data_IF_089549032707
#
_entry.id   IF_089549032707
#
_cell.length_a   1.000
_cell.length_b   1.000
_cell.length_c   1.000
_cell.angle_alpha   90.00
_cell.angle_beta   90.00
_cell.angle_gamma   90.00
#
_symmetry.space_group_name_H-M   'P 1'
#
loop_
_entity.id
_entity.type
_entity.pdbx_description
1 polymer ?
#
# COMPACT_ATOMS: atom_id res chain seq x y z
N UNK A 1 -7.36 -12.02 3.18
CA UNK A 1 -8.03 -10.92 3.01
C UNK A 1 -8.96 -10.71 2.19
N UNK A 2 -10.35 -9.86 2.76
CA UNK A 2 -11.77 -10.33 2.10
C UNK A 2 -11.34 -8.98 0.96
N UNK A 3 -10.61 -8.29 0.56
CA UNK A 3 -10.23 -7.46 -0.62
C UNK A 3 -9.23 -8.31 -1.70
N UNK A 4 -9.90 -8.37 -2.86
CA UNK A 4 -8.76 -9.03 -3.62
C UNK A 4 -7.49 -8.07 -3.48
N UNK A 5 -5.93 -8.60 -3.59
CA UNK A 5 -4.67 -8.27 -4.05
C UNK A 5 -4.86 -7.82 -5.23
N UNK A 6 -3.74 -6.42 -5.43
CA UNK A 6 -3.64 -6.27 -7.03
C UNK A 6 -1.92 -5.78 -6.96
N UNK A 7 -1.83 -5.88 -8.35
CA UNK A 7 -0.49 -6.52 -8.40
C UNK A 7 0.03 -4.63 -9.13
N UNK A 8 0.68 -4.20 -9.15
CA UNK A 8 1.43 -2.83 -9.46
C UNK A 8 2.78 -2.86 -9.69
N UNK A 9 3.17 -3.43 -11.05
CA UNK A 9 4.34 -4.08 -11.46
C UNK A 9 5.17 -5.07 -10.50
N UNK A 10 6.23 -5.07 -9.93
CA UNK A 10 6.77 -5.68 -8.68
C UNK A 10 5.92 -5.94 -7.37
N UNK A 11 5.13 -5.15 -7.20
CA UNK A 11 4.60 -4.42 -5.66
C UNK A 11 2.97 -5.77 -5.36
N UNK A 12 3.16 -6.16 -4.69
CA UNK A 12 2.01 -6.98 -4.15
C UNK A 12 1.23 -5.55 -3.08
N UNK A 13 0.04 -4.95 -3.69
CA UNK A 13 -0.93 -4.33 -3.38
C UNK A 13 -1.63 -4.71 -2.50
N UNK A 14 -2.25 -4.45 -0.76
CA UNK A 14 -2.82 -4.83 -0.27
C UNK A 14 -3.83 -4.40 0.51
N UNK A 15 -5.36 -4.36 0.79
CA UNK A 15 -6.43 -3.46 1.40
C UNK A 15 -7.12 -4.09 2.83
N UNK A 16 -5.99 -3.98 4.05
CA UNK A 16 -6.57 -4.25 5.41
C UNK A 16 -7.91 -3.27 5.59
N UNK A 17 -8.87 -4.04 6.39
CA UNK A 17 -9.91 -3.21 6.78
C UNK A 17 -10.17 -3.80 8.26
N UNK A 18 -10.28 -2.48 9.31
CA UNK A 18 -10.39 -3.56 10.86
C UNK A 18 -11.55 -2.84 11.06
N UNK A 19 -12.32 -3.76 11.33
CA UNK A 19 -13.91 -3.60 11.62
C UNK A 19 -13.90 -2.82 13.06
N UNK A 20 -14.69 -1.20 13.44
CA UNK A 20 -15.12 -1.33 14.50
C UNK A 20 -16.21 -1.21 15.03
N UNK A 21 -16.73 -1.54 15.78
CA UNK A 21 -18.19 -1.86 16.69
C UNK A 21 -18.16 -1.30 17.68
N UNK A 22 -18.12 -0.12 18.21
CA UNK A 22 -17.75 0.40 19.37
C UNK A 22 -18.84 1.44 18.96
N UNK A 23 -19.29 1.85 17.82
CA UNK A 23 -20.08 3.22 17.60
C UNK A 23 -20.84 2.66 16.21
N UNK A 24 -22.19 2.60 16.66
CA UNK A 24 -23.11 1.80 16.09
C UNK A 24 -23.57 2.90 14.80
N UNK A 25 -23.14 4.05 14.95
CA UNK A 25 -23.42 5.02 14.33
C UNK A 25 -22.37 5.37 13.46
N UNK A 26 -21.37 4.96 13.42
CA UNK A 26 -19.98 5.22 13.01
C UNK A 26 -19.60 3.95 12.85
N UNK A 27 -20.27 2.73 11.52
CA UNK A 27 -19.55 1.00 11.82
C UNK A 27 -18.17 1.28 10.78
N UNK A 28 -17.97 2.86 10.30
CA UNK A 28 -16.55 3.33 9.78
C UNK A 28 -14.98 2.43 10.39
N UNK A 29 -14.70 1.28 10.32
CA UNK A 29 -13.97 0.83 10.86
C UNK A 29 -12.16 1.98 10.20
N UNK A 30 -11.17 1.35 10.40
CA UNK A 30 -10.13 1.84 10.27
C UNK A 30 -9.28 0.46 9.11
N UNK A 31 -8.32 1.13 8.79
CA UNK A 31 -7.61 0.08 7.89
C UNK A 31 -6.14 0.91 6.98
N UNK A 32 -5.84 -0.12 6.19
CA UNK A 32 -4.65 0.20 6.02
C UNK A 32 -4.34 -0.23 4.23
N UNK A 33 -3.40 0.87 3.75
CA UNK A 33 -3.40 0.32 1.92
C UNK A 33 -1.64 -0.30 2.44
N UNK A 34 -1.12 -1.41 1.83
CA UNK A 34 -0.07 -2.09 2.33
C UNK A 34 0.77 -2.30 1.28
N UNK A 35 1.94 -2.07 0.82
CA UNK A 35 2.49 -2.29 -0.35
C UNK A 35 4.06 -3.19 0.01
N UNK A 36 3.47 -4.14 -0.07
CA UNK A 36 4.80 -5.60 0.22
C UNK A 36 5.25 -5.87 -1.45
N UNK A 37 6.48 -6.42 -0.89
CA UNK A 37 7.39 -7.60 -1.84
C UNK A 37 6.67 -8.74 -2.30
N UNK A 38 5.96 -9.34 -3.73
CA UNK A 38 5.42 -10.12 -3.29
C UNK A 38 5.94 -11.74 -3.25
N UNK A 39 7.69 -11.30 -3.20
CA UNK A 39 8.27 -12.54 -3.15
C UNK A 39 8.53 -12.90 -1.76
N UNK A 40 8.70 -12.05 -0.85
CA UNK A 40 9.19 -11.97 0.79
C UNK A 40 8.13 -11.91 1.57
N UNK A 41 6.75 -11.61 0.94
CA UNK A 41 5.68 -10.77 1.90
C UNK A 41 6.39 -9.57 2.99
N UNK A 42 7.75 -9.70 2.67
CA UNK A 42 8.06 -8.57 3.45
C UNK A 42 8.14 -6.97 3.20
N UNK A 43 8.75 -5.46 3.69
CA UNK A 43 8.85 -4.80 2.89
C UNK A 43 9.83 -4.42 1.68
N UNK A 44 9.26 -3.58 0.99
CA UNK A 44 10.29 -3.07 -0.21
C UNK A 44 11.58 -2.55 -0.01
N UNK A 45 12.56 -2.90 -0.91
CA UNK A 45 13.86 -2.30 -0.83
C UNK A 45 14.06 -0.45 -1.07
N UNK A 46 12.81 -0.30 -1.45
CA UNK A 46 12.34 0.90 -1.64
C UNK A 46 10.71 1.87 -1.81
N UNK A 47 11.26 3.26 -1.18
CA UNK A 47 10.17 4.40 -0.77
C UNK A 47 9.03 3.81 -1.57
N UNK A 48 7.85 3.28 -1.62
CA UNK A 48 7.22 3.16 -2.26
C UNK A 48 6.00 4.20 -2.49
N UNK A 49 5.88 4.84 -1.10
CA UNK A 49 4.49 6.03 -1.13
C UNK A 49 5.04 6.85 -1.03
N UNK A 50 4.46 8.31 -1.45
CA UNK A 50 4.95 9.89 -1.01
C UNK A 50 4.05 9.78 -0.15
N UNK A 51 4.54 10.17 1.22
CA UNK A 51 3.91 10.09 2.24
C UNK A 51 3.69 11.92 2.60
N UNK A 52 5.03 12.58 2.04
CA UNK A 52 4.99 14.30 2.30
C UNK A 52 4.52 14.94 1.47
N UNK A 53 4.36 14.43 0.14
CA UNK A 53 3.72 15.00 -0.69
C UNK A 53 3.87 16.00 -1.58
N UNK A 54 5.59 15.74 -1.65
CA UNK A 54 6.72 16.60 -2.46
C UNK A 54 6.98 16.26 -3.96
N UNK A 55 6.20 14.98 -4.23
CA UNK A 55 6.55 14.71 -5.33
C UNK A 55 7.79 14.04 -5.84
N UNK A 56 8.80 13.64 -4.38
CA UNK A 56 9.84 13.35 -4.61
C UNK A 56 9.98 11.64 -4.02
N UNK A 57 10.70 10.66 -3.68
CA UNK A 57 10.42 9.47 -3.04
C UNK A 57 12.16 9.32 -2.25
N UNK A 58 12.28 9.71 -1.11
CA UNK A 58 13.77 10.40 -0.22
C UNK A 58 13.38 10.10 1.36
N UNK A 59 14.47 9.95 1.81
CA UNK A 59 14.07 9.89 3.08
C UNK A 59 13.31 10.51 4.22
N UNK A 60 12.97 11.79 3.82
CA UNK A 60 11.48 12.11 4.08
C UNK A 60 10.62 11.65 3.78
N UNK A 61 10.12 10.32 3.16
CA UNK A 61 8.91 9.41 3.33
C UNK A 61 9.23 8.41 4.06
N UNK A 62 10.02 8.02 4.98
CA UNK A 62 10.66 6.87 5.98
C UNK A 62 9.99 7.33 7.03
N UNK A 63 9.52 6.73 8.00
CA UNK A 63 9.11 6.73 9.55
C UNK A 63 10.17 6.15 10.40
N UNK A 64 10.39 6.74 11.50
CA UNK A 64 11.49 6.54 12.74
C UNK A 64 10.57 4.96 13.11
N UNK A 65 11.65 3.96 13.21
CA UNK A 65 11.20 2.60 13.53
C UNK A 65 12.46 2.08 14.45
N UNK A 66 11.79 1.96 15.68
CA UNK A 66 12.89 1.15 16.96
C UNK A 66 14.56 2.54 16.86
N UNK A 67 14.22 2.89 16.64
CA UNK A 67 15.23 4.77 16.49
C UNK A 67 15.93 4.69 14.84
N UNK A 68 15.30 3.88 13.97
CA UNK A 68 16.15 4.18 12.80
C UNK A 68 15.41 4.31 11.73
N UNK A 69 15.19 5.13 10.85
CA UNK A 69 15.20 5.50 9.47
C UNK A 69 14.84 3.95 8.17
N UNK A 70 13.25 4.26 8.55
CA UNK A 70 12.59 2.99 7.52
C UNK A 70 11.56 3.32 6.93
N UNK A 71 12.04 2.64 5.36
CA UNK A 71 10.64 2.92 4.78
C UNK A 71 9.72 1.92 4.61
N UNK A 72 8.49 2.89 4.69
CA UNK A 72 7.37 2.69 5.16
C UNK A 72 6.64 1.65 4.20
N UNK A 73 5.30 0.85 4.84
CA UNK A 73 5.05 -0.64 3.78
C UNK A 73 3.62 -0.55 3.85
N UNK A 74 3.03 0.47 4.92
CA UNK A 74 1.62 0.86 4.32
C UNK A 74 1.17 2.37 4.82
N UNK A 75 0.21 2.63 4.69
CA UNK A 75 -0.59 4.19 4.60
C UNK A 75 -1.46 3.85 5.42
N UNK A 76 -2.45 4.54 6.98
CA UNK A 76 -3.22 3.99 7.54
C UNK A 76 -4.35 4.81 7.53
N UNK A 77 -5.41 4.59 8.04
CA UNK A 77 -6.75 5.35 7.40
C UNK A 77 -7.25 5.39 8.63
N UNK A 78 -8.14 6.40 8.95
CA UNK A 78 -9.29 6.76 9.97
C UNK A 78 -10.48 6.16 9.59
N UNK A 79 -10.81 6.11 8.66
CA UNK A 79 -12.02 5.18 8.14
C UNK A 79 -11.76 4.15 7.02
N UNK A 80 -12.18 2.95 7.23
CA UNK A 80 -12.17 1.91 6.21
C UNK A 80 -11.77 2.28 4.44
N UNK A 81 -10.42 1.80 4.17
CA UNK A 81 -10.43 2.05 2.90
C UNK A 81 -10.83 0.95 1.84
N UNK A 82 -10.99 1.73 0.96
CA UNK A 82 -11.68 0.15 -0.63
C UNK A 82 -10.49 -0.35 -0.93
N UNK A 83 -10.61 -0.84 -2.31
CA UNK A 83 -9.72 -1.34 -3.17
C UNK A 83 -9.00 -0.10 -4.00
N UNK A 84 -7.39 0.27 -3.98
CA UNK A 84 -7.23 1.53 -4.38
C UNK A 84 -7.17 0.70 -5.94
N UNK A 85 -7.51 2.47 -6.70
CA UNK A 85 -7.70 2.60 -8.06
C UNK A 85 -5.99 3.23 -8.37
N UNK A 86 -5.06 3.06 -9.75
CA UNK A 86 -4.35 3.35 -10.15
C UNK A 86 -4.54 4.17 -11.39
N UNK A 87 -4.03 5.76 -11.35
CA UNK A 87 -3.75 6.11 -12.71
C UNK A 87 -2.64 6.60 -12.69
N UNK A 88 -2.19 5.90 -13.60
CA UNK A 88 -0.28 5.88 -13.81
C UNK A 88 0.40 5.34 -12.35
N UNK A 89 0.63 6.60 -11.99
CA UNK A 89 1.59 6.19 -10.29
C UNK A 89 0.67 6.76 -9.15
N UNK A 90 -0.50 7.61 -10.07
CA UNK A 90 -1.50 7.92 -8.43
C UNK A 90 -2.23 6.76 -7.92
N UNK A 91 -2.50 6.56 -6.35
CA UNK A 91 -3.21 5.57 -6.12
C UNK A 91 -4.07 6.62 -5.57
N UNK A 92 -5.30 5.98 -5.60
CA UNK A 92 -6.56 6.80 -5.65
C UNK A 92 -7.38 5.64 -4.92
N UNK A 93 -7.39 6.12 -3.12
CA UNK A 93 -8.41 5.13 -1.99
C UNK A 93 -9.70 5.88 -1.76
N UNK A 94 -11.02 4.99 -1.84
CA UNK A 94 -12.30 5.66 -1.21
C UNK A 94 -12.31 5.05 0.04
N UNK A 95 -12.58 6.17 1.29
CA UNK A 95 -12.33 5.73 2.47
C UNK A 95 -14.70 5.26 2.54
N UNK A 96 -14.88 4.57 3.43
CA UNK A 96 -15.96 4.23 3.21
C UNK A 96 -16.50 5.88 4.05
N UNK A 97 -16.04 6.64 4.83
CA UNK A 97 -16.75 7.96 4.72
C UNK A 97 -17.05 9.11 3.65
N UNK A 98 -16.73 8.37 2.37
CA UNK A 98 -17.17 9.33 1.34
C UNK A 98 -15.54 9.85 0.71
N UNK A 99 -14.89 10.30 1.83
CA UNK A 99 -13.74 10.81 0.92
C UNK A 99 -12.50 9.99 -0.03
N UNK A 100 -11.95 10.55 -0.39
CA UNK A 100 -10.66 10.11 -1.67
C UNK A 100 -9.73 10.96 -1.28
N UNK A 101 -8.83 10.17 -0.81
CA UNK A 101 -7.47 9.95 -0.77
C UNK A 101 -6.79 9.91 -2.25
N UNK A 102 -5.76 11.03 -2.35
CA UNK A 102 -4.70 10.59 -4.19
C UNK A 102 -3.36 10.82 -2.86
N UNK A 103 -2.65 9.43 -3.12
CA UNK A 103 -0.90 9.20 -3.17
C UNK A 103 -0.71 9.23 -4.10
N UNK A 104 0.52 9.67 -4.27
CA UNK A 104 1.72 9.49 -5.34
C UNK A 104 2.52 8.51 -4.75
N UNK A 105 3.09 7.27 -5.82
CA UNK A 105 3.33 6.02 -5.64
C UNK A 105 4.54 6.12 -7.15
N UNK A 106 5.73 5.41 -6.31
CA UNK A 106 6.41 5.25 -7.47
C UNK A 106 5.96 3.25 -7.80
N UNK A 107 5.90 3.43 -9.45
CA UNK A 107 5.93 2.33 -9.99
C UNK A 107 7.27 2.13 -10.49
N UNK A 108 7.98 0.90 -9.59
CA UNK A 108 9.46 0.75 -10.61
C UNK A 108 9.19 0.65 -12.28
N UNK A 109 10.08 1.21 -12.79
CA UNK A 109 10.15 0.88 -14.37
C UNK A 109 10.77 -0.85 -13.95
N UNK A 110 9.74 -2.10 -14.50
CA UNK A 110 10.47 -3.10 -14.04
C UNK A 110 11.67 -3.31 -14.47
N UNK A 111 12.73 -3.96 -13.56
CA UNK A 111 13.79 -4.40 -14.35
C UNK A 111 13.03 -5.95 -15.21
N UNK A 112 12.99 -5.12 -16.45
CA UNK A 112 12.15 -5.85 -17.39
C UNK A 112 12.75 -7.60 -17.92
N UNK A 113 12.00 -8.52 -16.93
CA UNK A 113 12.44 -9.90 -17.05
C UNK A 113 10.92 -10.35 -17.01
N UNK A 114 10.87 -11.51 -17.99
CA UNK A 114 9.52 -12.69 -18.01
C UNK A 114 9.45 -12.77 -16.39
N UNK A 115 8.65 -12.46 -15.83
CA UNK A 115 8.14 -13.12 -14.63
C UNK A 115 7.36 -14.81 -14.66
N UNK A 116 7.37 -15.64 -14.56
CA UNK A 116 6.51 -16.50 -14.98
C UNK A 116 5.78 -16.45 -13.88
N UNK A 117 4.47 -17.37 -13.93
CA UNK A 117 3.36 -18.07 -12.90
C UNK A 117 4.05 -18.92 -12.23
N UNK A 118 5.44 -19.58 -12.47
CA UNK A 118 5.45 -20.50 -12.03
C UNK A 118 6.05 -19.94 -10.47
N UNK A 119 6.70 -18.33 -10.82
CA UNK A 119 7.44 -18.16 -9.91
C UNK A 119 6.92 -17.51 -8.32
N UNK A 120 6.16 -17.21 -8.71
CA UNK A 120 4.70 -16.62 -8.29
C UNK A 120 4.41 -17.81 -6.86
N UNK A 121 4.23 -19.17 -7.24
CA UNK A 121 3.66 -20.08 -6.71
C UNK A 121 4.65 -21.02 -5.95
N UNK A 122 5.50 -21.18 -6.11
CA UNK A 122 6.75 -21.89 -5.90
C UNK A 122 8.52 -21.84 -5.34
N UNK A 123 8.50 -20.57 -4.90
CA UNK A 123 9.73 -20.05 -4.03
C UNK A 123 9.94 -21.09 -2.54
N UNK A 124 10.26 -22.10 -2.39
CA UNK A 124 10.51 -22.29 -0.88
C UNK A 124 12.11 -22.26 -1.00
#
# INVERSE_FOLDING_TARGET
>A
MVIPNIFQGNVLIGTVRIPDASDICKPTGRGFIIALSPFTGGRLDRIFFDVNGDGKFDDNDNTMYNGESTIISGIGFDSSPNAPIFIGNVMQVVKDDGVILSILTQGRAPDMARTSWHEIINQQ
#
